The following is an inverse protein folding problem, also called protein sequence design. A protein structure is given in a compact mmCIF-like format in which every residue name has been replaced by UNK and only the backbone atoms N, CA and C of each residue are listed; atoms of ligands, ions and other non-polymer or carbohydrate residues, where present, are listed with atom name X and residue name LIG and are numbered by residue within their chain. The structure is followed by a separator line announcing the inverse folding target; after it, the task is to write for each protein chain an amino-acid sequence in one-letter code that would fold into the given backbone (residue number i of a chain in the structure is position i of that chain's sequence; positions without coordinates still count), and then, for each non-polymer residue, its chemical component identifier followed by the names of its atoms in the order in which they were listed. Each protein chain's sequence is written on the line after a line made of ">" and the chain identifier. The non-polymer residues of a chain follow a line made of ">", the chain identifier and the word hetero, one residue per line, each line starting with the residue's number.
data_IF_185063097040
#
_entry.id   IF_185063097040
#
_cell.length_a   1.000
_cell.length_b   1.000
_cell.length_c   1.000
_cell.angle_alpha   90.00
_cell.angle_beta   90.00
_cell.angle_gamma   90.00
#
_symmetry.space_group_name_H-M   'P 1'
#
loop_
_entity.id
_entity.type
_entity.pdbx_description
1 polymer ?
#
# COMPACT_ATOMS: atom_id res chain seq x y z
N UNK A 1 -13.23 -5.66 14.30
CA UNK A 1 -13.16 -6.53 13.21
C UNK A 1 -14.64 -5.39 12.04
N UNK A 2 -14.33 -5.29 11.26
CA UNK A 2 -15.31 -4.33 10.24
C UNK A 2 -16.56 -4.84 9.82
N UNK A 3 -16.43 -5.93 9.87
CA UNK A 3 -17.75 -6.68 8.61
C UNK A 3 -17.44 -6.84 7.29
N UNK A 4 -16.69 -6.23 6.92
CA UNK A 4 -15.86 -5.88 5.62
C UNK A 4 -14.96 -6.77 4.92
N UNK A 5 -15.10 -7.61 3.73
CA UNK A 5 -13.84 -8.38 2.97
C UNK A 5 -12.24 -7.78 3.09
N UNK A 6 -11.46 -8.32 3.25
CA UNK A 6 -10.37 -7.68 3.22
C UNK A 6 -9.60 -7.17 1.84
N UNK A 7 -10.39 -7.73 0.68
CA UNK A 7 -9.86 -7.58 -0.37
C UNK A 7 -10.43 -5.83 -0.69
N UNK A 8 -11.79 -5.31 -0.08
CA UNK A 8 -12.22 -4.53 -0.02
C UNK A 8 -11.13 -2.90 0.88
N UNK A 9 -10.64 -3.24 1.20
CA UNK A 9 -9.50 -2.89 2.13
C UNK A 9 -8.34 -2.26 1.28
N UNK A 10 -7.62 -0.80 1.44
CA UNK A 10 -6.33 -0.04 0.96
C UNK A 10 -5.62 -0.08 2.27
N UNK A 11 -4.08 -0.80 2.40
CA UNK A 11 -3.41 -0.68 3.38
C UNK A 11 -2.30 0.31 2.40
N UNK A 12 -2.26 1.73 3.58
CA UNK A 12 -1.11 2.48 3.00
C UNK A 12 -0.41 2.13 3.91
N UNK A 13 1.27 2.19 3.53
CA UNK A 13 2.48 1.56 4.28
C UNK A 13 3.82 2.64 3.73
N UNK A 14 4.07 2.68 4.83
CA UNK A 14 5.83 3.38 5.08
C UNK A 14 7.01 2.05 5.17
N UNK A 15 6.25 1.34 4.81
CA UNK A 15 7.36 0.06 5.70
C UNK A 15 6.80 -1.38 4.59
N UNK A 16 8.12 -1.95 4.69
CA UNK A 16 8.00 -3.70 3.62
C UNK A 16 7.39 -4.69 5.06
N UNK A 17 7.47 -4.59 5.97
CA UNK A 17 6.69 -5.63 7.05
C UNK A 17 5.12 -5.18 6.89
N UNK A 18 4.93 -4.09 6.99
CA UNK A 18 3.33 -3.58 6.92
C UNK A 18 2.68 -3.87 5.78
N UNK A 19 3.54 -4.27 4.39
CA UNK A 19 3.09 -3.87 3.31
C UNK A 19 2.71 -5.89 3.09
N UNK A 20 3.55 -6.54 3.67
CA UNK A 20 3.45 -7.89 3.97
C UNK A 20 2.65 -8.60 4.89
N UNK A 21 2.31 -7.77 5.78
CA UNK A 21 1.45 -8.02 6.79
C UNK A 21 -0.17 -7.99 5.88
N UNK A 22 -0.16 -6.69 5.30
CA UNK A 22 -1.64 -6.58 4.32
C UNK A 22 -1.84 -7.46 3.22
N UNK A 23 -0.60 -8.15 3.14
CA UNK A 23 -0.13 -8.82 2.04
C UNK A 23 -1.18 -10.29 1.91
N UNK A 24 -0.59 -10.56 3.57
CA UNK A 24 -1.12 -11.98 4.69
C UNK A 24 -2.50 -11.62 4.65
N UNK A 25 -3.16 -10.66 4.78
CA UNK A 25 -4.28 -9.96 4.86
C UNK A 25 -5.27 -10.14 3.73
N UNK A 26 -5.19 -10.33 2.24
CA UNK A 26 -5.14 -10.33 1.45
C UNK A 26 -5.82 -9.02 0.83
N UNK A 27 -5.26 -7.55 1.32
CA UNK A 27 -5.84 -6.30 1.35
C UNK A 27 -5.07 -5.70 -0.02
N UNK A 28 -5.55 -4.90 -0.78
CA UNK A 28 -4.73 -3.60 -1.74
C UNK A 28 -3.69 -2.86 -1.14
N UNK A 29 -3.11 -2.98 -1.43
CA UNK A 29 -1.47 -2.44 -1.30
C UNK A 29 -0.73 -1.26 -1.82
N UNK A 30 -0.25 -0.04 -1.14
CA UNK A 30 0.29 1.23 -1.66
C UNK A 30 1.29 1.01 -0.68
N UNK A 31 2.48 1.62 -1.31
CA UNK A 31 3.56 1.87 -0.70
C UNK A 31 3.88 3.34 -0.86
N UNK A 32 4.18 4.02 0.23
CA UNK A 32 4.38 5.45 0.83
C UNK A 32 6.40 5.48 1.49
N UNK A 33 6.94 5.36 1.19
CA UNK A 33 8.47 4.90 1.55
C UNK A 33 9.09 6.23 2.01
N UNK A 34 9.50 5.96 3.18
CA UNK A 34 10.36 7.25 3.49
C UNK A 34 11.75 7.44 1.84
N UNK A 35 11.91 8.93 1.89
CA UNK A 35 12.68 9.02 0.75
C UNK A 35 13.98 8.39 0.67
N UNK A 36 14.62 7.52 1.85
CA UNK A 36 16.03 7.14 1.71
C UNK A 36 15.94 5.54 1.80
N UNK A 37 14.76 5.10 1.62
CA UNK A 37 14.01 3.72 1.53
C UNK A 37 13.20 3.68 0.13
N UNK A 38 12.75 4.46 -0.37
CA UNK A 38 12.39 4.85 -1.79
C UNK A 38 13.08 3.39 -3.19
N UNK A 39 14.14 3.76 -3.31
CA UNK A 39 15.16 3.44 -4.08
C UNK A 39 15.21 1.82 -3.53
N UNK A 40 15.04 1.02 -4.38
CA UNK A 40 15.39 -0.67 -4.20
C UNK A 40 14.10 -1.64 -4.72
N UNK A 41 14.31 -2.60 -5.00
CA UNK A 41 12.95 -3.92 -5.37
C UNK A 41 11.85 -4.49 -4.45
N UNK A 42 12.54 -3.57 -2.95
CA UNK A 42 11.39 -3.96 -1.72
C UNK A 42 10.00 -3.62 -2.04
N UNK A 43 9.91 -3.04 -2.88
CA UNK A 43 8.68 -2.71 -2.69
C UNK A 43 7.38 -3.01 -3.35
N UNK A 44 8.15 -4.26 -4.09
CA UNK A 44 7.36 -5.03 -5.37
C UNK A 44 6.31 -5.81 -4.89
N UNK A 45 6.13 -5.90 -3.81
CA UNK A 45 5.08 -6.51 -2.88
C UNK A 45 3.49 -5.19 -3.18
N UNK A 46 3.69 -4.36 -3.76
CA UNK A 46 2.60 -3.50 -3.17
C UNK A 46 2.05 -2.90 -4.03
N UNK A 47 0.63 -2.93 -5.13
CA UNK A 47 0.15 -2.51 -5.93
C UNK A 47 0.60 -1.36 -6.82
N UNK A 48 0.40 -0.18 -6.01
CA UNK A 48 1.09 0.64 -6.22
C UNK A 48 2.65 1.37 -5.23
N UNK A 49 3.39 2.17 -6.02
CA UNK A 49 4.43 2.72 -4.86
C UNK A 49 4.38 4.10 -5.33
N UNK A 50 4.14 5.46 -4.22
CA UNK A 50 3.69 6.44 -4.19
C UNK A 50 5.09 7.49 -4.03
N UNK A 51 5.06 8.74 -4.09
CA UNK A 51 6.01 9.36 -3.57
C UNK A 51 5.86 10.27 -2.37
N UNK A 52 4.72 10.12 -1.99
CA UNK A 52 3.94 11.11 -1.23
C UNK A 52 2.38 10.72 -0.65
N UNK A 53 2.00 10.81 0.19
CA UNK A 53 0.62 10.81 1.05
C UNK A 53 -0.45 11.45 0.27
N UNK A 54 0.03 12.96 -0.50
CA UNK A 54 -0.97 13.57 -1.02
C UNK A 54 -1.40 12.79 -2.75
N UNK A 55 -0.62 11.95 -2.95
CA UNK A 55 -1.26 10.99 -4.39
C UNK A 55 -2.40 10.00 -3.82
N UNK A 56 -2.88 9.84 -2.55
CA UNK A 56 -3.62 8.73 -2.21
C UNK A 56 -5.04 9.67 -2.65
N UNK A 57 -5.64 9.58 -3.98
CA UNK A 57 -6.68 10.04 -4.20
C UNK A 57 -7.46 9.63 -4.74
N UNK A 58 -8.96 10.09 -4.98
CA UNK A 58 -9.89 9.26 -5.96
C UNK A 58 -9.47 8.39 -7.39
N UNK A 59 -8.71 9.06 -7.93
CA UNK A 59 -8.16 8.17 -9.15
C UNK A 59 -7.17 6.89 -8.45
N UNK A 60 -6.36 7.29 -7.62
CA UNK A 60 -5.69 6.04 -7.26
C UNK A 60 -6.37 4.98 -6.92
N UNK A 61 -7.54 5.28 -5.80
CA UNK A 61 -8.51 4.49 -5.29
C UNK A 61 -9.44 3.69 -6.30
N UNK A 62 -9.86 4.55 -7.54
CA UNK A 62 -10.31 3.91 -8.53
C UNK A 62 -9.76 2.83 -9.35
N UNK A 63 -8.17 2.57 -9.15
CA UNK A 63 -7.46 2.04 -10.12
C UNK A 63 -6.96 1.03 -9.69
N UNK A 64 -6.76 0.86 -8.16
CA UNK A 64 -6.39 0.13 -7.17
C UNK A 64 -6.63 -1.26 -7.06
#
# INVERSE_FOLDING_TARGET
>A
MLGVSPQSFIAVKDSVTGLLAAKAAQMKRVAVPDAVYANGPRWSTANRKLNSLPEVNKQLIAII
#
